data_IF_355832406360
#
_entry.id   IF_355832406360
#
_cell.length_a   1.000
_cell.length_b   1.000
_cell.length_c   1.000
_cell.angle_alpha   90.00
_cell.angle_beta   90.00
_cell.angle_gamma   90.00
#
_symmetry.space_group_name_H-M   'P 1'
#
loop_
_entity.id
_entity.type
_entity.pdbx_description
1 polymer ?
#
# COMPACT_ATOMS: atom_id res chain seq x y z
N UNK A 1 18.73 10.27 25.69
CA UNK A 1 18.15 10.23 24.07
C UNK A 1 17.98 8.61 23.69
N UNK A 2 18.93 7.53 23.61
CA UNK A 2 18.56 6.52 22.65
C UNK A 2 17.39 5.68 24.44
N UNK A 3 17.62 6.23 25.47
CA UNK A 3 17.25 5.28 26.37
C UNK A 3 15.60 5.89 26.44
N UNK A 4 15.51 7.25 25.97
CA UNK A 4 14.28 7.73 26.18
C UNK A 4 13.37 7.19 24.62
N UNK A 5 13.66 6.88 23.49
CA UNK A 5 13.36 6.25 22.32
C UNK A 5 12.82 4.92 22.59
N UNK A 6 13.70 4.11 23.08
CA UNK A 6 13.23 2.48 23.63
C UNK A 6 12.43 2.53 24.51
N UNK A 7 12.06 3.41 25.60
CA UNK A 7 11.03 3.58 26.32
C UNK A 7 9.79 3.51 25.34
N UNK A 8 9.76 5.34 24.78
CA UNK A 8 8.57 4.96 24.08
C UNK A 8 8.57 3.97 22.88
N UNK A 9 8.93 3.62 22.37
CA UNK A 9 8.91 2.22 21.95
C UNK A 9 8.08 1.32 22.23
N UNK A 10 8.78 0.53 23.57
CA UNK A 10 8.29 -0.36 24.31
C UNK A 10 6.81 0.40 24.49
N UNK A 11 6.34 1.39 25.46
CA UNK A 11 4.85 1.68 26.01
C UNK A 11 4.49 1.88 24.57
N UNK A 12 4.58 2.06 23.42
CA UNK A 12 3.86 2.00 22.18
C UNK A 12 3.22 0.57 21.85
N UNK A 13 4.66 0.13 22.21
CA UNK A 13 4.31 -1.76 21.73
C UNK A 13 2.93 -2.47 23.39
N UNK A 14 2.88 -1.57 23.96
CA UNK A 14 2.02 -2.03 24.95
C UNK A 14 0.45 -1.47 24.56
N UNK A 15 0.22 -1.01 24.22
CA UNK A 15 -0.75 -0.41 23.25
C UNK A 15 -1.93 -1.53 22.86
N UNK A 16 -3.23 -1.65 23.54
CA UNK A 16 -4.57 -2.76 22.92
C UNK A 16 -5.18 -2.33 21.91
N UNK A 17 -4.56 -3.75 21.21
CA UNK A 17 -5.61 -3.79 20.10
C UNK A 17 -6.99 -3.29 19.56
N UNK A 18 -7.28 -2.50 18.63
CA UNK A 18 -8.51 -1.92 18.30
C UNK A 18 -9.97 -2.79 18.43
N UNK A 19 -9.38 -4.18 17.47
CA UNK A 19 -10.45 -4.98 17.98
C UNK A 19 -9.75 -6.43 17.52
N UNK A 20 -10.33 -7.36 17.59
CA UNK A 20 -9.71 -8.74 17.33
C UNK A 20 -9.81 -9.51 15.70
N UNK A 21 -10.01 -8.34 15.02
CA UNK A 21 -9.94 -8.60 13.58
C UNK A 21 -10.48 -9.36 13.12
N UNK A 22 -11.68 -10.21 13.39
CA UNK A 22 -12.62 -11.04 13.45
C UNK A 22 -12.79 -11.77 11.56
N UNK A 23 -12.69 -10.42 11.13
CA UNK A 23 -12.67 -10.85 9.51
C UNK A 23 -11.39 -11.31 8.83
N UNK A 24 -10.12 -11.22 9.54
CA UNK A 24 -9.52 -11.59 9.02
C UNK A 24 -8.90 -13.41 9.69
N UNK A 25 -9.44 -13.90 10.51
CA UNK A 25 -9.46 -14.86 11.38
C UNK A 25 -10.57 -15.86 10.66
N UNK A 26 -11.59 -15.74 10.19
CA UNK A 26 -12.39 -16.44 9.54
C UNK A 26 -11.43 -17.44 8.47
N UNK A 27 -12.38 -18.41 8.17
CA UNK A 27 -11.47 -19.64 7.32
C UNK A 27 -11.71 -19.13 6.46
N UNK A 28 -11.80 -19.14 5.50
CA UNK A 28 -12.58 -18.55 4.05
C UNK A 28 -11.29 -17.30 3.60
N UNK A 29 -10.63 -16.44 4.63
CA UNK A 29 -10.17 -15.18 4.53
C UNK A 29 -8.41 -15.91 4.88
N UNK A 30 -7.98 -17.06 6.00
CA UNK A 30 -6.93 -17.18 5.94
C UNK A 30 -6.18 -17.16 5.53
N UNK A 31 -6.02 -17.64 3.88
CA UNK A 31 -5.28 -17.76 3.08
C UNK A 31 -5.08 -16.30 2.14
N UNK A 32 -6.21 -15.52 2.58
CA UNK A 32 -5.78 -14.26 1.93
C UNK A 32 -4.88 -12.92 2.70
N UNK A 33 -4.08 -13.73 3.76
CA UNK A 33 -3.19 -12.95 4.53
C UNK A 33 -1.79 -13.52 4.25
N UNK A 34 -0.61 -13.13 4.16
CA UNK A 34 0.38 -13.02 3.87
C UNK A 34 0.88 -13.85 5.06
N UNK A 35 0.54 -13.37 6.48
CA UNK A 35 1.07 -13.66 7.81
C UNK A 35 0.06 -13.45 8.77
N UNK A 36 -0.11 -14.84 9.17
CA UNK A 36 -1.23 -14.93 10.04
C UNK A 36 -1.43 -14.38 11.15
N UNK A 37 -0.44 -13.81 11.63
CA UNK A 37 -0.33 -12.54 12.80
C UNK A 37 -0.84 -10.92 12.01
N UNK A 38 -0.43 -10.82 11.00
CA UNK A 38 -0.77 -9.54 10.52
C UNK A 38 -1.60 -9.26 10.02
N UNK A 39 -3.00 -8.65 10.55
CA UNK A 39 -4.90 -8.89 10.37
C UNK A 39 -5.09 -7.57 10.19
N UNK A 40 -6.07 -6.88 9.09
CA UNK A 40 -6.81 -5.95 9.11
C UNK A 40 -7.67 -5.75 10.26
N UNK A 41 -7.52 -4.49 11.29
CA UNK A 41 -8.96 -4.25 12.02
C UNK A 41 -9.92 -4.03 11.28
N UNK A 42 -11.02 -4.62 12.00
CA UNK A 42 -12.09 -4.64 11.19
C UNK A 42 -13.23 -3.30 11.23
N UNK A 43 -13.05 -1.86 11.96
CA UNK A 43 -13.29 -1.36 12.03
C UNK A 43 -13.02 -0.13 10.79
N UNK A 44 -11.88 -0.13 10.33
CA UNK A 44 -11.29 0.46 9.30
C UNK A 44 -10.58 -0.87 8.24
N UNK A 45 -10.83 -2.13 7.94
CA UNK A 45 -10.90 -2.31 6.96
C UNK A 45 -11.48 -1.94 5.70
N UNK A 46 -10.84 -2.15 4.49
CA UNK A 46 -11.26 -2.21 3.19
C UNK A 46 -12.02 -3.15 3.01
N UNK A 47 -13.43 -2.78 2.63
CA UNK A 47 -14.48 -3.57 2.08
C UNK A 47 -14.57 -3.50 0.70
N UNK A 48 -13.87 -4.78 0.03
CA UNK A 48 -14.57 -4.58 -1.56
C UNK A 48 -16.03 -5.29 -1.48
N UNK A 49 -16.76 -4.40 -2.73
CA UNK A 49 -17.61 -5.15 -3.34
C UNK A 49 -18.22 -6.25 -4.19
N UNK A 50 -19.18 -6.53 -3.57
CA UNK A 50 -19.57 -8.41 -3.96
C UNK A 50 -20.27 -8.45 -2.44
N UNK A 51 -20.49 -10.05 -3.05
CA UNK A 51 -20.87 -11.17 -1.67
C UNK A 51 -20.01 -10.85 -0.67
N UNK A 52 -20.87 -10.90 0.68
CA UNK A 52 -20.13 -10.99 2.04
C UNK A 52 -19.00 -12.15 2.46
N UNK A 53 -19.23 -13.37 1.26
CA UNK A 53 -17.49 -13.88 1.29
C UNK A 53 -16.34 -13.43 0.58
N UNK A 54 -16.68 -12.50 -0.41
CA UNK A 54 -15.96 -12.18 -0.70
C UNK A 54 -15.55 -10.56 -0.92
N UNK A 55 -15.74 -9.76 0.42
CA UNK A 55 -15.60 -8.09 0.78
C UNK A 55 -14.40 -8.61 1.37
N UNK A 56 -13.44 -9.51 1.80
CA UNK A 56 -12.13 -9.07 2.37
C UNK A 56 -11.04 -9.12 1.50
N UNK A 57 -9.86 -8.02 1.79
CA UNK A 57 -8.82 -7.77 1.64
C UNK A 57 -8.00 -7.47 2.66
N UNK A 58 -7.01 -7.76 2.81
CA UNK A 58 -5.82 -7.59 4.06
C UNK A 58 -5.35 -6.12 3.85
N UNK A 59 -6.23 -4.63 4.10
CA UNK A 59 -6.35 -3.58 3.96
C UNK A 59 -7.10 -2.76 4.75
N UNK A 60 -6.63 -1.53 5.45
CA UNK A 60 -7.20 -0.69 6.16
C UNK A 60 -6.88 0.51 5.99
N UNK A 61 -7.81 1.68 5.65
CA UNK A 61 -8.28 2.68 5.69
C UNK A 61 -7.04 3.40 7.41
N UNK A 62 -6.29 4.50 6.44
CA UNK A 62 -5.37 5.29 7.61
C UNK A 62 -5.86 6.81 7.41
N UNK A 63 -6.33 7.39 8.18
CA UNK A 63 -6.34 9.13 7.78
C UNK A 63 -5.35 9.55 8.47
N UNK A 64 -4.84 10.67 8.37
CA UNK A 64 -3.75 11.39 8.68
C UNK A 64 -4.45 12.57 9.10
N UNK A 65 -4.71 13.75 9.62
CA UNK A 65 -5.12 15.02 9.66
C UNK A 65 -3.80 15.91 10.29
N UNK A 66 -3.37 16.97 9.77
CA UNK A 66 -2.34 17.77 9.87
C UNK A 66 -2.85 19.28 9.86
N UNK A 67 -3.24 20.00 10.76
CA UNK A 67 -3.90 21.06 11.18
C UNK A 67 -5.30 21.03 10.14
N UNK A 68 -5.54 21.27 9.34
CA UNK A 68 -6.76 21.49 8.36
C UNK A 68 -7.20 20.38 7.79
N UNK A 69 -5.63 19.72 7.47
CA UNK A 69 -6.10 18.57 6.40
C UNK A 69 -6.05 17.57 6.72
N UNK A 70 -7.04 16.43 6.33
CA UNK A 70 -6.74 15.16 5.94
C UNK A 70 -5.89 14.50 5.10
N UNK A 71 -5.41 13.76 4.98
CA UNK A 71 -4.40 12.65 3.85
C UNK A 71 -4.96 11.31 4.39
N UNK A 72 -5.64 10.62 3.29
CA UNK A 72 -6.58 9.29 3.26
C UNK A 72 -5.36 8.33 2.56
N UNK A 73 -5.41 7.34 3.02
CA UNK A 73 -4.28 6.35 2.52
C UNK A 73 -4.83 4.95 2.90
N UNK A 74 -4.49 4.02 2.02
CA UNK A 74 -4.88 2.76 2.73
C UNK A 74 -3.76 2.50 2.73
N UNK A 75 -3.74 1.22 4.01
CA UNK A 75 -2.22 0.41 4.07
C UNK A 75 -2.14 -0.91 3.69
N UNK A 76 -1.93 -1.57 3.00
CA UNK A 76 -2.36 -3.01 2.35
C UNK A 76 -0.93 -4.08 2.82
N UNK A 77 -0.93 -5.30 2.91
CA UNK A 77 0.31 -6.08 2.48
C UNK A 77 0.19 -5.98 0.76
N UNK A 78 1.69 -6.62 1.05
CA UNK A 78 1.92 -6.97 -0.38
C UNK A 78 1.28 -8.34 -0.93
N UNK A 79 0.51 -8.04 -2.69
CA UNK A 79 -0.22 -9.21 -3.06
C UNK A 79 0.19 -10.45 -2.84
N UNK A 80 -0.95 -11.32 -2.89
CA UNK A 80 -0.15 -12.57 -2.89
C UNK A 80 -0.73 -13.12 -4.05
N UNK A 81 -0.17 -14.56 -4.91
CA UNK A 81 -1.09 -14.81 -6.50
C UNK A 81 -2.43 -14.76 -6.43
N UNK A 82 -3.06 -15.31 -5.62
CA UNK A 82 -4.74 -15.47 -5.30
C UNK A 82 -5.52 -14.26 -4.56
N UNK A 83 -4.48 -12.93 -4.45
CA UNK A 83 -5.71 -11.80 -3.40
C UNK A 83 -4.86 -10.82 -5.11
N UNK A 84 -4.02 -11.07 -6.22
CA UNK A 84 -4.15 -10.26 -7.37
C UNK A 84 -5.12 -9.58 -7.70
N UNK A 85 -6.37 -10.02 -8.12
CA UNK A 85 -7.59 -9.52 -8.22
C UNK A 85 -8.21 -8.62 -7.48
N UNK A 86 -7.98 -9.57 -6.28
CA UNK A 86 -8.82 -8.56 -4.96
C UNK A 86 -7.95 -6.92 -4.47
N UNK A 87 -6.72 -7.25 -5.10
CA UNK A 87 -5.84 -6.16 -4.84
C UNK A 87 -6.30 -4.71 -6.12
N UNK A 88 -6.70 -5.66 -7.33
CA UNK A 88 -6.59 -3.96 -8.27
C UNK A 88 -8.23 -4.04 -8.22
N UNK A 89 -9.28 -4.44 -7.60
CA UNK A 89 -10.51 -4.64 -7.69
C UNK A 89 -10.77 -3.46 -6.34
N UNK A 90 -9.97 -3.43 -5.23
CA UNK A 90 -9.44 -2.43 -4.40
C UNK A 90 -9.26 -0.85 -5.01
N UNK A 91 -8.15 -1.25 -6.15
CA UNK A 91 -7.80 0.32 -6.92
C UNK A 91 -9.00 0.81 -7.44
N UNK A 92 -9.43 0.38 -8.41
CA UNK A 92 -10.47 0.38 -8.66
C UNK A 92 -12.13 1.66 -8.02
N UNK A 93 -12.08 0.29 -7.19
CA UNK A 93 -13.54 0.50 -6.23
C UNK A 93 -12.90 1.96 -5.75
N UNK A 94 -12.05 2.19 -5.12
CA UNK A 94 -11.70 3.48 -4.22
C UNK A 94 -10.55 3.78 -4.71
N UNK A 95 -10.74 4.01 -6.66
CA UNK A 95 -10.55 5.40 -7.32
C UNK A 95 -8.85 5.65 -6.66
N UNK A 96 -8.51 4.85 -6.26
CA UNK A 96 -6.28 5.22 -6.04
C UNK A 96 -6.06 5.38 -7.41
N UNK A 97 -5.51 6.60 -7.39
CA UNK A 97 -4.43 6.73 -9.05
C UNK A 97 -2.94 6.93 -8.28
N UNK A 98 -2.23 6.38 -7.04
CA UNK A 98 -0.89 6.52 -6.87
C UNK A 98 -1.16 5.04 -6.03
N UNK A 99 0.14 4.41 -6.27
CA UNK A 99 0.71 3.51 -5.65
C UNK A 99 2.56 3.42 -4.71
N UNK A 100 2.51 3.66 -3.69
CA UNK A 100 4.00 3.39 -3.01
C UNK A 100 4.03 1.71 -2.93
N UNK A 101 4.76 1.02 -3.52
CA UNK A 101 5.65 -0.10 -3.44
C UNK A 101 6.77 0.16 -2.71
N UNK A 102 6.80 -0.19 -1.35
CA UNK A 102 8.04 0.30 -1.04
C UNK A 102 8.69 -1.08 -0.41
N UNK A 103 8.54 -1.75 -1.16
CA UNK A 103 9.52 -3.36 -0.83
C UNK A 103 10.06 -4.29 -2.31
N UNK A 104 10.80 -5.10 -2.13
CA UNK A 104 11.23 -5.72 -3.80
C UNK A 104 10.65 -6.68 -3.46
N UNK A 105 10.29 -7.65 -4.86
CA UNK A 105 9.45 -8.86 -5.04
C UNK A 105 10.28 -10.15 -3.80
N UNK A 106 11.49 -10.19 -4.27
CA UNK A 106 11.81 -11.29 -2.80
C UNK A 106 13.02 -10.73 -1.87
N UNK A 107 13.20 -10.74 -1.08
CA UNK A 107 14.41 -10.29 -0.29
C UNK A 107 14.98 -11.56 0.38
N UNK A 108 16.39 -11.73 0.21
CA UNK A 108 17.21 -13.10 1.12
C UNK A 108 16.20 -14.24 0.86
N UNK A 109 16.17 -14.63 -0.37
CA UNK A 109 15.42 -16.00 -0.99
C UNK A 109 13.86 -16.03 -0.56
N UNK A 110 13.68 -15.03 -0.19
CA UNK A 110 11.89 -14.92 0.28
C UNK A 110 10.87 -14.08 -0.31
N UNK A 111 10.19 -14.58 -0.22
CA UNK A 111 8.92 -13.75 -1.77
C UNK A 111 8.61 -12.58 -0.81
N UNK A 112 8.38 -11.52 -0.97
CA UNK A 112 7.54 -10.70 -0.09
C UNK A 112 6.66 -9.46 -0.69
N UNK A 113 6.23 -9.67 -1.95
CA UNK A 113 5.15 -9.50 -2.84
C UNK A 113 5.19 -10.13 -3.98
N UNK A 114 4.13 -10.52 -4.73
CA UNK A 114 4.40 -11.11 -5.88
C UNK A 114 3.52 -10.79 -7.05
N UNK A 115 4.27 -10.19 -8.21
CA UNK A 115 4.11 -9.15 -8.84
C UNK A 115 2.51 -8.90 -9.20
N UNK A 116 1.75 -8.22 -9.35
CA UNK A 116 0.69 -8.13 -9.37
C UNK A 116 0.86 -7.43 -10.88
N UNK A 117 1.13 -6.76 -11.69
CA UNK A 117 1.49 -5.93 -12.60
C UNK A 117 1.75 -6.88 -13.89
N UNK A 118 1.52 -6.15 -14.90
CA UNK A 118 1.92 -6.92 -15.87
C UNK A 118 3.47 -7.22 -16.45
N UNK A 119 3.90 -7.77 -17.29
CA UNK A 119 5.67 -7.47 -17.70
C UNK A 119 5.29 -7.00 -18.80
N UNK A 120 4.66 -6.80 -19.79
CA UNK A 120 4.31 -6.13 -20.72
C UNK A 120 3.06 -5.58 -21.42
N UNK A 121 2.95 -4.62 -22.33
CA UNK A 121 1.32 -3.83 -22.89
C UNK A 121 0.63 -5.37 -23.15
N UNK A 122 1.35 -6.17 -23.69
CA UNK A 122 0.75 -7.21 -24.65
C UNK A 122 0.04 -7.69 -23.75
N UNK A 123 -0.03 -8.35 -22.29
CA UNK A 123 0.09 -9.20 -21.35
C UNK A 123 -0.99 -8.63 -19.92
N UNK A 124 -2.09 -8.40 -20.45
CA UNK A 124 -2.70 -7.83 -19.32
C UNK A 124 -3.21 -8.85 -17.81
N UNK A 125 -3.33 -8.03 -17.11
CA UNK A 125 -3.52 -8.71 -15.94
C UNK A 125 -5.31 -8.75 -16.16
N UNK A 126 -6.08 -10.15 -15.97
CA UNK A 126 -7.33 -10.28 -15.92
C UNK A 126 -8.00 -10.39 -14.49
N UNK A 127 -8.84 -9.03 -14.32
CA UNK A 127 -8.77 -8.90 -12.85
C UNK A 127 -10.21 -9.79 -12.54
N UNK A 128 -11.04 -9.68 -13.09
CA UNK A 128 -13.06 -10.45 -13.49
C UNK A 128 -12.75 -9.90 -14.96
N UNK A 129 -14.34 -10.41 -15.20
CA UNK A 129 -14.68 -10.72 -16.21
C UNK A 129 -14.75 -8.98 -17.11
N UNK A 130 -14.70 -8.10 -16.66
CA UNK A 130 -14.96 -6.72 -16.96
C UNK A 130 -14.13 -5.76 -16.66
N UNK A 131 -12.93 -5.78 -15.34
CA UNK A 131 -11.78 -5.44 -15.26
C UNK A 131 -10.30 -6.05 -15.85
N UNK A 132 -9.80 -5.19 -16.66
CA UNK A 132 -8.53 -5.64 -17.10
C UNK A 132 -7.41 -4.54 -16.54
N UNK A 133 -5.79 -5.43 -16.12
CA UNK A 133 -5.35 -4.01 -16.17
C UNK A 133 -4.14 -3.98 -17.12
N UNK A 134 -3.55 -2.82 -17.50
CA UNK A 134 -2.85 -2.60 -18.51
C UNK A 134 -1.35 -1.94 -18.34
N UNK A 135 -0.37 -2.41 -18.64
CA UNK A 135 1.13 -1.44 -18.38
C UNK A 135 0.98 -0.62 -19.60
N UNK A 136 1.40 0.86 -18.92
CA UNK A 136 1.62 1.83 -20.49
C UNK A 136 3.06 2.27 -20.47
N UNK A 137 3.60 2.42 -19.41
CA UNK A 137 4.85 2.62 -19.27
C UNK A 137 5.69 2.13 -18.12
N UNK A 138 7.03 2.55 -18.75
CA UNK A 138 8.00 1.97 -17.21
C UNK A 138 8.81 2.75 -17.19
N UNK A 139 9.84 3.69 -16.13
CA UNK A 139 10.63 4.55 -16.45
C UNK A 139 11.54 4.45 -14.63
N UNK A 140 12.72 4.45 -15.43
CA UNK A 140 13.80 3.70 -14.07
C UNK A 140 14.42 5.05 -13.89
N UNK A 141 14.40 5.42 -11.97
CA UNK A 141 15.06 6.57 -11.43
C UNK A 141 16.07 5.33 -10.71
N UNK A 142 17.04 6.47 -9.76
CA UNK A 142 18.19 5.60 -9.43
C UNK A 142 18.03 4.64 -8.48
N UNK A 143 16.68 5.26 -7.72
CA UNK A 143 15.98 4.39 -6.47
C UNK A 143 14.46 3.69 -6.47
N UNK A 144 13.88 3.90 -7.42
CA UNK A 144 12.44 3.49 -7.60
C UNK A 144 12.09 3.51 -9.21
N UNK A 145 11.27 2.68 -9.17
CA UNK A 145 10.85 2.43 -10.63
C UNK A 145 9.41 3.45 -10.79
N UNK A 146 9.11 3.83 -11.50
CA UNK A 146 7.71 4.22 -11.74
C UNK A 146 7.36 3.40 -13.15
N UNK A 147 5.90 3.37 -12.65
CA UNK A 147 4.77 2.40 -13.74
C UNK A 147 3.72 3.12 -14.14
N UNK A 148 3.42 3.71 -15.24
CA UNK A 148 1.83 4.27 -15.46
C UNK A 148 1.01 2.57 -16.00
N UNK A 149 0.52 2.27 -15.07
CA UNK A 149 -1.30 1.65 -15.50
C UNK A 149 -1.95 2.24 -14.86
N UNK A 150 -2.96 1.59 -16.43
CA UNK A 150 -3.91 1.75 -16.49
C UNK A 150 -4.94 0.37 -16.32
N UNK A 151 -5.79 1.08 -15.64
CA UNK A 151 -7.06 -0.24 -15.38
C UNK A 151 -8.32 -0.02 -16.36
N UNK A 152 -8.67 -1.18 -17.04
CA UNK A 152 -10.22 -0.59 -17.67
C UNK A 152 -11.50 -1.37 -17.78
N UNK A 153 -12.32 -0.77 -17.28
CA UNK A 153 -13.72 -1.54 -17.51
C UNK A 153 -14.05 -1.84 -18.83
N UNK A 154 -13.93 -2.77 -19.47
CA UNK A 154 -14.09 -2.73 -20.42
C UNK A 154 -15.33 -3.23 -21.32
N UNK A 155 -16.39 -3.34 -20.02
CA UNK A 155 -18.31 -3.32 -20.28
C UNK A 155 -18.66 -2.06 -20.40
N UNK A 156 -17.78 -0.80 -19.53
CA UNK A 156 -18.44 0.26 -19.01
C UNK A 156 -17.80 1.26 -19.86
N UNK A 157 -16.75 1.17 -20.81
CA UNK A 157 -15.64 2.17 -21.59
C UNK A 157 -14.82 3.06 -20.74
N UNK A 158 -14.76 2.79 -19.09
CA UNK A 158 -14.07 3.85 -18.21
C UNK A 158 -12.57 3.32 -17.90
N UNK A 159 -11.62 3.87 -17.53
CA UNK A 159 -10.88 3.85 -17.32
C UNK A 159 -9.84 4.64 -16.07
N UNK A 160 -8.92 4.00 -15.27
CA UNK A 160 -8.37 4.79 -14.38
C UNK A 160 -6.78 4.94 -15.08
N UNK A 161 -6.23 5.76 -14.82
CA UNK A 161 -4.77 5.85 -15.11
C UNK A 161 -4.30 6.03 -13.44
N UNK A 162 -2.88 4.96 -13.02
CA UNK A 162 -2.62 4.49 -11.77
C UNK A 162 -1.21 5.10 -11.96
N UNK A 163 -0.33 6.14 -10.92
CA UNK A 163 1.24 6.14 -11.05
C UNK A 163 1.44 4.70 -9.74
N UNK A 164 2.03 3.79 -10.24
CA UNK A 164 2.35 2.77 -9.71
C UNK A 164 4.42 3.19 -8.93
N UNK A 165 4.68 3.67 -8.13
CA UNK A 165 6.06 3.57 -7.48
C UNK A 165 6.56 2.61 -6.63
N UNK A 166 7.82 2.40 -6.81
CA UNK A 166 8.64 0.98 -6.70
C UNK A 166 9.20 1.66 -5.82
N UNK A 167 10.21 1.82 -4.67
CA UNK A 167 11.22 1.99 -4.12
C UNK A 167 12.16 0.86 -3.62
N UNK A 168 12.95 0.66 -4.37
CA UNK A 168 14.45 -0.39 -4.67
C UNK A 168 15.18 -0.34 -3.37
N UNK A 169 15.30 0.68 -2.71
CA UNK A 169 16.83 0.70 -1.79
C UNK A 169 16.37 0.62 -0.66
N UNK A 170 15.30 -0.06 -0.14
CA UNK A 170 14.40 -0.43 1.37
C UNK A 170 14.98 -2.06 1.86
N UNK A 171 16.22 -2.19 2.31
CA UNK A 171 16.48 -3.69 2.44
C UNK A 171 15.28 -4.24 3.69
N UNK A 172 15.11 -5.37 3.80
CA UNK A 172 14.80 -6.27 4.56
C UNK A 172 15.10 -6.24 5.92
N UNK A 173 14.34 -5.89 7.11
CA UNK A 173 14.75 -5.51 8.60
C UNK A 173 15.82 -4.47 8.33
N UNK A 174 15.90 -3.50 7.48
CA UNK A 174 16.85 -2.41 7.64
C UNK A 174 16.12 -0.98 7.40
N UNK A 175 16.83 0.06 7.58
CA UNK A 175 16.30 1.44 6.88
C UNK A 175 17.29 1.47 5.60
N UNK A 176 16.13 2.47 4.29
CA UNK A 176 17.31 3.35 3.73
C UNK A 176 18.70 3.48 3.75
N UNK A 177 19.61 3.12 2.92
CA UNK A 177 21.05 3.80 2.45
C UNK A 177 20.64 5.14 2.72
N UNK A 178 20.03 5.65 2.62
CA UNK A 178 19.91 7.20 2.37
C UNK A 178 18.69 7.69 2.45
N UNK A 179 18.43 9.09 3.58
CA UNK A 179 17.64 9.54 4.04
C UNK A 179 16.78 10.44 2.55
N UNK A 180 17.70 10.70 1.84
CA UNK A 180 17.51 11.53 1.45
C UNK A 180 16.83 11.22 0.19
N UNK A 181 17.07 9.93 -0.36
CA UNK A 181 16.50 9.15 -1.75
C UNK A 181 15.03 8.42 -1.19
N UNK A 182 14.97 8.52 0.52
CA UNK A 182 13.18 8.08 0.81
C UNK A 182 12.73 9.77 0.97
N UNK A 183 13.17 10.68 0.86
CA UNK A 183 12.04 12.18 0.93
C UNK A 183 12.08 12.39 -0.10
N UNK A 184 13.07 12.20 -1.63
CA UNK A 184 12.65 12.26 -3.09
C UNK A 184 11.41 11.32 -3.48
N UNK A 185 12.02 9.75 -2.83
CA UNK A 185 10.59 9.36 -3.47
C UNK A 185 9.41 9.57 -2.80
N UNK A 186 8.84 10.26 -1.31
CA UNK A 186 8.15 10.68 -1.17
C UNK A 186 7.82 11.95 -1.77
N UNK A 187 8.80 13.09 -2.15
CA UNK A 187 8.15 14.41 -3.04
C UNK A 187 7.22 13.98 -4.26
N UNK A 188 8.19 12.39 -5.47
CA UNK A 188 7.73 12.00 -6.61
C UNK A 188 6.46 11.39 -5.77
N UNK A 189 6.18 10.70 -4.98
CA UNK A 189 4.51 10.38 -4.28
C UNK A 189 3.52 11.00 -4.44
N UNK A 190 3.94 12.16 -3.41
CA UNK A 190 3.81 13.21 -3.39
C UNK A 190 2.50 14.21 -4.84
N UNK A 191 3.65 14.11 -5.73
CA UNK A 191 3.48 15.38 -6.23
C UNK A 191 1.92 14.15 -7.78
N UNK A 192 2.29 13.04 -7.12
CA UNK A 192 1.07 12.25 -7.94
C UNK A 192 -0.33 11.70 -7.03
N UNK A 193 -0.59 12.94 -5.66
CA UNK A 193 -1.37 12.88 -5.23
C UNK A 193 -3.02 13.30 -5.77
N UNK A 194 -4.41 12.57 -5.62
CA UNK A 194 -5.49 12.88 -5.84
C UNK A 194 -6.48 13.23 -4.97
N UNK A 195 -7.90 13.08 -5.41
CA UNK A 195 -9.31 13.21 -4.65
C UNK A 195 -8.98 11.54 -4.21
N UNK A 196 -9.21 10.32 -5.04
CA UNK A 196 -9.04 9.07 -3.98
C UNK A 196 -8.14 8.58 -3.04
N UNK A 197 -7.74 7.82 -2.23
CA UNK A 197 -6.65 8.04 -1.17
C UNK A 197 -5.72 7.14 -2.14
N UNK A 198 -4.77 7.31 -1.10
CA UNK A 198 -3.26 6.72 -1.57
C UNK A 198 -2.66 5.89 -0.66
N UNK A 199 -2.33 4.68 -1.89
CA UNK A 199 -2.38 3.36 -1.65
C UNK A 199 -0.89 3.10 -1.24
N UNK A 200 -0.25 2.26 0.11
CA UNK A 200 0.90 2.44 0.58
C UNK A 200 1.27 0.77 0.96
N UNK A 201 2.28 0.22 -0.08
CA UNK A 201 1.96 -1.47 0.90
C UNK A 201 3.40 -1.31 1.08
N UNK A 202 3.66 -2.85 1.90
CA UNK A 202 5.23 -2.80 1.41
C UNK A 202 5.32 -4.95 1.82
N UNK A 203 5.75 -5.54 2.28
CA UNK A 203 5.36 -6.87 2.72
C UNK A 203 3.97 -7.44 3.29
N UNK A 204 4.04 -6.82 4.57
CA UNK A 204 3.39 -7.14 5.45
C UNK A 204 2.47 -5.63 5.74
N UNK A 205 2.57 -4.39 5.08
CA UNK A 205 1.62 -3.58 5.11
C UNK A 205 1.97 -2.51 6.62
N UNK A 206 2.78 -3.03 7.22
CA UNK A 206 2.91 -2.09 8.59
C UNK A 206 4.48 -1.53 8.44
N UNK A 207 5.32 -2.08 8.71
CA UNK A 207 6.47 -1.72 8.90
C UNK A 207 7.13 -0.49 7.78
N UNK A 208 7.67 -0.48 7.32
CA UNK A 208 8.25 0.23 5.87
C UNK A 208 7.13 1.30 5.39
N UNK A 209 5.83 0.55 5.78
CA UNK A 209 4.49 1.37 5.38
C UNK A 209 4.18 2.56 6.23
N UNK A 210 4.19 2.33 7.52
CA UNK A 210 3.46 3.01 8.65
C UNK A 210 4.72 3.88 8.72
N UNK A 211 6.01 3.73 8.21
CA UNK A 211 7.34 4.35 8.47
C UNK A 211 7.49 5.35 7.35
N UNK A 212 7.09 5.20 5.80
CA UNK A 212 6.44 6.35 5.13
C UNK A 212 5.66 7.49 5.52
N UNK A 213 4.41 6.08 6.01
CA UNK A 213 3.26 7.36 6.29
C UNK A 213 3.83 8.57 7.01
N UNK A 214 4.06 7.81 8.14
CA UNK A 214 4.81 8.63 9.55
C UNK A 214 5.84 9.88 8.81
N UNK A 215 6.74 9.56 8.10
CA UNK A 215 7.94 10.46 7.28
C UNK A 215 6.88 11.57 6.60
N UNK A 216 5.82 11.32 5.91
CA UNK A 216 4.77 11.99 4.82
C UNK A 216 4.56 12.93 6.12
N UNK A 217 3.87 12.28 7.51
CA UNK A 217 3.32 12.91 8.11
C UNK A 217 4.32 14.32 8.82
N UNK A 218 5.03 13.79 8.90
CA UNK A 218 6.17 14.95 9.77
C UNK A 218 6.40 15.90 8.45
N UNK A 219 6.75 15.67 6.93
CA UNK A 219 7.05 16.45 6.13
C UNK A 219 5.64 17.40 6.44
N UNK A 220 4.70 17.04 6.27
CA UNK A 220 3.64 17.93 6.20
C UNK A 220 3.07 18.58 7.15
N UNK A 221 3.76 18.52 8.29
CA UNK A 221 3.84 19.46 9.87
C UNK A 221 4.72 20.17 9.55
N UNK A 222 6.14 20.00 8.90
CA UNK A 222 7.17 20.94 8.55
C UNK A 222 7.44 22.12 7.35
N UNK A 223 6.46 21.33 6.58
CA UNK A 223 6.13 22.35 5.87
C UNK A 223 4.82 23.66 6.03
N UNK A 224 4.31 23.27 7.21
CA UNK A 224 3.04 24.18 7.87
C UNK A 224 3.83 24.99 8.59
N UNK A 225 4.77 24.66 9.05
CA UNK A 225 5.24 25.61 10.83
C UNK A 225 4.45 25.16 11.73
N UNK A 226 3.96 24.19 11.56
CA UNK A 226 3.41 23.46 12.99
C UNK A 226 4.14 23.06 13.73
N UNK A 227 4.42 23.40 14.96
CA UNK A 227 5.45 23.12 16.41
C UNK A 227 4.54 22.31 17.11
#
# INVERSE_FOLDING_TARGET
>A
MYETVLCILQALREMTPVDNCPSGKRALNKEKNRYRNVLPYEKTRVILSGDEQMDYINANYVDVTVGSDTSHYIATQGPLPITTSDFWRMVWEQKCQVVAMVTLDMECGKVKCHRYWPESPELPVKVNQSLEVHLESVETYNNYVQRIIRIENIQEEQSLNIVHLNFLAWPDHGVPKSACELVEFIKSFRANLSVGPSLVHCSAGIGRTGTLLTIDTCMKYIERGIE
#
